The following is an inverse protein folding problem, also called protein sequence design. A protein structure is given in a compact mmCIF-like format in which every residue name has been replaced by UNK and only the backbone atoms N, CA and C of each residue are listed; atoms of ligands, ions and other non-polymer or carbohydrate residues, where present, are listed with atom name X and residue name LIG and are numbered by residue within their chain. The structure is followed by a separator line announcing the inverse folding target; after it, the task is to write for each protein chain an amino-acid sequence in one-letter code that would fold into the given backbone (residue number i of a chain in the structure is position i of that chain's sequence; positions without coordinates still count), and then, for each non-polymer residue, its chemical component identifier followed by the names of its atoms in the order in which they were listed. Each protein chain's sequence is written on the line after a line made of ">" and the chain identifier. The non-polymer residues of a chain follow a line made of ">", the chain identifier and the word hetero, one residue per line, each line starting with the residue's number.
data_IF_577377982481
#
_entry.id   IF_577377982481
#
_cell.length_a   1.000
_cell.length_b   1.000
_cell.length_c   1.000
_cell.angle_alpha   90.00
_cell.angle_beta   90.00
_cell.angle_gamma   90.00
#
_symmetry.space_group_name_H-M   'P 1'
#
loop_
_entity.id
_entity.type
_entity.pdbx_description
1 polymer ?
#
# COMPACT_ATOMS: atom_id res chain seq x y z
N UNK A 1 23.78 26.87 -1.83
CA UNK A 1 21.42 26.64 -2.16
C UNK A 1 21.66 25.58 -0.83
N UNK A 2 21.11 25.88 0.25
CA UNK A 2 21.19 24.88 1.81
C UNK A 2 19.77 24.16 1.46
N UNK A 3 19.46 23.00 1.50
CA UNK A 3 18.63 22.31 1.65
C UNK A 3 17.76 23.03 3.27
N UNK A 4 16.28 23.24 2.60
CA UNK A 4 15.45 24.14 3.74
C UNK A 4 15.06 22.71 4.14
N UNK A 5 15.43 22.41 5.58
CA UNK A 5 15.05 21.48 6.57
C UNK A 5 13.53 21.80 6.69
N UNK A 6 12.61 22.25 5.62
CA UNK A 6 10.86 22.29 5.80
C UNK A 6 10.33 21.15 6.37
N UNK A 7 9.33 21.09 6.78
CA UNK A 7 8.13 20.12 6.61
C UNK A 7 7.48 19.82 5.96
N UNK A 8 7.77 21.04 4.89
CA UNK A 8 7.03 20.68 3.31
C UNK A 8 8.07 19.74 2.16
N UNK A 9 9.17 20.34 2.36
CA UNK A 9 10.11 19.13 1.52
C UNK A 9 10.25 18.26 2.38
N UNK A 10 10.27 17.61 3.40
CA UNK A 10 10.20 16.16 4.25
C UNK A 10 9.12 15.47 3.67
N UNK A 11 7.38 16.28 3.26
CA UNK A 11 6.63 15.88 2.77
C UNK A 11 6.50 15.53 1.59
N UNK A 12 7.38 16.49 0.61
CA UNK A 12 7.31 16.19 -0.93
C UNK A 12 8.33 14.97 -0.71
N UNK A 13 9.16 14.89 -0.21
CA UNK A 13 10.09 13.68 0.42
C UNK A 13 9.66 12.15 0.55
N UNK A 14 8.45 12.33 1.00
CA UNK A 14 7.58 11.05 1.44
C UNK A 14 6.60 10.92 0.14
N UNK A 15 6.55 11.59 -0.69
CA UNK A 15 5.18 11.56 -1.49
C UNK A 15 5.95 11.01 -2.08
N UNK A 16 7.62 11.22 -3.10
CA UNK A 16 8.69 11.23 -4.00
C UNK A 16 8.47 9.15 -3.68
N UNK A 17 8.73 8.94 -2.37
CA UNK A 17 8.88 7.88 -1.76
C UNK A 17 7.89 6.68 -2.04
N UNK A 18 6.66 7.56 -1.68
CA UNK A 18 5.37 6.39 -2.25
C UNK A 18 5.02 6.49 -3.91
N UNK A 19 5.57 7.17 -4.22
CA UNK A 19 5.30 6.93 -5.90
C UNK A 19 6.18 5.88 -6.30
N UNK A 20 7.75 6.17 -5.48
CA UNK A 20 8.39 5.01 -5.72
C UNK A 20 8.10 3.38 -5.62
N UNK A 21 7.58 3.61 -4.41
CA UNK A 21 6.85 2.18 -3.58
C UNK A 21 5.74 1.76 -4.87
N UNK A 22 4.92 2.55 -4.99
CA UNK A 22 3.60 2.28 -6.23
C UNK A 22 4.23 1.53 -6.99
N UNK A 23 5.47 1.92 -7.31
CA UNK A 23 6.33 1.60 -9.03
C UNK A 23 6.99 0.17 -8.92
N UNK A 24 7.34 0.01 -7.73
CA UNK A 24 7.87 -1.36 -7.12
C UNK A 24 6.77 -2.23 -7.19
N UNK A 25 5.87 -2.04 -6.54
CA UNK A 25 4.49 -2.98 -6.14
C UNK A 25 4.29 -3.07 -7.73
N UNK A 26 4.42 -2.48 -8.68
CA UNK A 26 3.45 -3.02 -9.71
C UNK A 26 4.59 -3.69 -10.43
N UNK A 27 5.90 -3.47 -10.53
CA UNK A 27 6.43 -4.12 -11.09
C UNK A 27 7.31 -5.32 -10.52
N UNK A 28 6.55 -5.85 -9.71
CA UNK A 28 7.26 -6.27 -8.29
C UNK A 28 8.79 -6.66 -8.07
N UNK A 29 9.18 -5.61 -7.95
CA UNK A 29 10.57 -5.02 -7.36
C UNK A 29 10.69 -4.93 -6.18
N UNK A 30 11.05 -6.36 -5.91
CA UNK A 30 11.04 -6.54 -4.11
C UNK A 30 12.32 -5.43 -3.09
N UNK A 31 13.79 -4.97 -4.32
CA UNK A 31 14.52 -4.11 -4.18
C UNK A 31 14.37 -2.54 -4.20
N UNK A 32 13.21 -2.88 -4.88
CA UNK A 32 12.64 -1.28 -4.98
C UNK A 32 11.68 -0.84 -4.11
N UNK A 33 11.09 -2.02 -3.60
CA UNK A 33 10.31 -1.49 -2.79
C UNK A 33 10.62 -1.75 -1.14
N UNK A 34 11.31 -2.54 -1.05
CA UNK A 34 12.76 -2.45 0.35
C UNK A 34 13.24 -0.53 0.45
N UNK A 35 13.63 -0.61 -0.75
CA UNK A 35 14.43 1.15 -0.71
C UNK A 35 13.59 2.05 -0.94
N UNK A 36 12.60 2.02 -1.35
CA UNK A 36 11.18 2.78 -1.16
C UNK A 36 10.63 3.08 0.07
N UNK A 37 10.25 1.91 0.41
CA UNK A 37 9.62 1.49 1.84
C UNK A 37 10.78 2.13 3.39
N UNK A 38 12.12 1.72 3.09
CA UNK A 38 12.98 2.82 3.55
C UNK A 38 12.97 4.14 3.76
N UNK A 39 13.25 5.45 2.60
CA UNK A 39 13.24 6.63 2.05
C UNK A 39 11.76 6.85 2.68
N UNK A 40 10.96 6.43 2.90
CA UNK A 40 9.39 7.12 3.27
C UNK A 40 9.29 6.50 4.58
N UNK A 41 10.30 5.91 5.49
CA UNK A 41 10.32 5.59 7.15
C UNK A 41 11.07 6.75 7.56
N UNK A 42 12.36 6.85 6.90
CA UNK A 42 13.22 8.58 6.96
C UNK A 42 12.28 9.30 6.98
N UNK A 43 11.77 9.62 5.97
CA UNK A 43 10.72 10.87 5.75
C UNK A 43 9.95 11.21 6.81
N UNK A 44 9.46 10.01 7.06
CA UNK A 44 8.73 10.05 8.48
C UNK A 44 8.87 10.86 9.63
N UNK A 45 10.10 9.88 10.28
CA UNK A 45 11.18 10.16 11.18
C UNK A 45 11.43 11.74 10.87
N UNK A 46 11.68 12.78 9.73
CA UNK A 46 11.91 13.95 9.41
C UNK A 46 11.00 14.90 9.81
N UNK A 47 9.79 14.02 9.27
CA UNK A 47 8.62 14.97 9.33
C UNK A 47 8.12 15.73 10.99
N UNK A 48 8.45 14.35 11.78
CA UNK A 48 8.49 14.28 13.07
C UNK A 48 9.16 14.76 14.39
N UNK A 49 10.28 14.68 13.83
CA UNK A 49 11.59 15.77 14.24
C UNK A 49 11.31 17.21 14.02
N UNK A 50 10.66 17.83 12.97
CA UNK A 50 10.64 18.69 12.31
C UNK A 50 9.11 19.94 13.44
N UNK A 51 8.42 18.28 14.00
CA UNK A 51 7.51 19.26 15.06
C UNK A 51 6.11 18.36 14.78
N UNK A 52 4.73 18.75 15.50
CA UNK A 52 3.64 18.51 14.71
C UNK A 52 2.63 20.02 15.21
N UNK A 53 3.03 20.30 14.93
CA UNK A 53 1.99 21.87 15.39
C UNK A 53 1.20 22.29 13.86
N UNK A 54 0.57 23.29 14.18
CA UNK A 54 -1.10 23.07 13.41
C UNK A 54 -0.39 23.57 12.15
N UNK A 55 -1.05 22.36 11.41
CA UNK A 55 -0.53 22.54 9.45
C UNK A 55 -0.92 23.67 9.19
N UNK A 56 -0.29 24.43 8.02
CA UNK A 56 -0.88 25.60 6.88
C UNK A 56 -1.61 24.52 5.76
N UNK A 57 -2.61 25.19 5.02
CA UNK A 57 -3.23 24.58 4.16
C UNK A 57 -2.57 24.15 2.99
N UNK A 58 -1.37 24.71 2.56
CA UNK A 58 -0.19 23.75 1.84
C UNK A 58 0.25 22.16 2.57
N UNK A 59 0.73 22.22 3.82
CA UNK A 59 1.20 21.05 4.47
C UNK A 59 -0.52 20.05 4.14
N UNK A 60 -1.67 20.47 4.52
CA UNK A 60 -2.85 19.18 4.44
C UNK A 60 -2.87 19.13 3.58
N UNK A 61 -2.96 19.53 2.33
CA UNK A 61 -3.03 19.33 1.07
C UNK A 61 -2.03 18.28 0.79
N UNK A 62 -0.73 18.21 0.91
CA UNK A 62 0.12 17.17 1.00
C UNK A 62 -0.03 16.06 1.74
N UNK A 63 -0.40 16.63 2.92
CA UNK A 63 -0.27 15.54 4.15
C UNK A 63 -1.37 14.40 3.28
N UNK A 64 -2.77 14.87 2.72
CA UNK A 64 -3.52 14.35 1.85
C UNK A 64 -3.22 13.55 0.52
N UNK A 65 -2.49 13.97 -0.21
CA UNK A 65 -2.10 13.55 -0.88
C UNK A 65 -1.04 12.32 -0.77
N UNK A 66 -0.13 12.51 0.42
CA UNK A 66 0.71 11.22 0.78
C UNK A 66 -0.32 10.20 1.40
N UNK A 67 -1.42 10.22 2.10
CA UNK A 67 -2.48 9.28 2.44
C UNK A 67 -3.15 8.94 1.52
N UNK A 68 -3.68 9.63 0.20
CA UNK A 68 -4.38 8.79 -1.00
C UNK A 68 -3.10 7.63 -1.59
N UNK A 69 -2.20 7.70 -1.58
CA UNK A 69 -0.66 7.18 -2.17
C UNK A 69 -0.46 5.83 -1.17
N UNK A 70 -0.41 6.13 -0.17
CA UNK A 70 -0.42 5.21 0.38
C UNK A 70 -1.39 4.47 0.88
N UNK A 71 -2.96 4.85 0.78
CA UNK A 71 -3.88 3.99 0.67
C UNK A 71 -3.49 3.09 -0.88
N UNK A 72 -3.19 3.76 -1.86
CA UNK A 72 -2.48 3.00 -2.98
C UNK A 72 -1.83 1.69 -2.94
N UNK A 73 -0.67 1.93 -2.37
CA UNK A 73 0.07 0.78 -1.76
C UNK A 73 -0.56 0.07 -1.07
N UNK A 74 -1.65 0.24 -0.27
CA UNK A 74 -2.28 -0.77 0.52
C UNK A 74 -3.46 -1.95 -0.42
N UNK A 75 -3.98 -1.04 -1.15
CA UNK A 75 -4.62 -1.96 -2.11
C UNK A 75 -3.76 -3.07 -3.08
N UNK A 76 -2.73 -2.43 -3.35
CA UNK A 76 -2.05 -3.52 -4.29
C UNK A 76 -1.02 -4.35 -3.27
N UNK A 77 -0.77 -4.05 -2.23
CA UNK A 77 -0.19 -5.56 -0.99
C UNK A 77 -1.38 -6.58 -0.71
N UNK A 78 -2.57 -5.44 -0.51
CA UNK A 78 -3.85 -6.48 -0.37
C UNK A 78 -4.48 -7.56 -1.39
N UNK A 79 -3.89 -6.99 -2.77
CA UNK A 79 -4.50 -7.61 -3.63
C UNK A 79 -3.14 -8.72 -4.22
N UNK A 80 -2.16 -8.26 -3.83
CA UNK A 80 -1.48 -9.41 -4.16
C UNK A 80 -1.14 -10.43 -2.65
N UNK A 81 -1.57 -10.31 -1.67
CA UNK A 81 -1.92 -11.41 -0.79
C UNK A 81 -3.43 -12.21 -1.18
N UNK A 82 -4.21 -11.72 -1.37
CA UNK A 82 -5.58 -12.37 -2.11
C UNK A 82 -5.08 -12.90 -3.00
N UNK A 83 -4.32 -13.02 -4.16
CA UNK A 83 -3.68 -13.67 -5.03
C UNK A 83 -3.59 -14.76 -4.76
N UNK A 84 -2.16 -14.80 -4.05
CA UNK A 84 -1.37 -16.03 -2.87
C UNK A 84 -1.75 -16.72 -2.75
N UNK A 85 -3.14 -16.47 -1.71
CA UNK A 85 -4.16 -17.13 -0.77
C UNK A 85 -4.79 -18.04 -1.72
N UNK A 86 -5.36 -17.58 -2.68
CA UNK A 86 -6.51 -17.78 -3.85
C UNK A 86 -5.91 -19.19 -4.54
N UNK A 87 -4.56 -18.96 -4.52
CA UNK A 87 -3.16 -20.02 -5.72
C UNK A 87 -3.00 -21.42 -4.62
N UNK A 88 -3.17 -20.69 -3.52
CA UNK A 88 -2.58 -21.78 -2.47
C UNK A 88 -3.79 -22.62 -2.26
N UNK A 89 -5.33 -22.33 -1.83
CA UNK A 89 -6.36 -22.96 -1.85
C UNK A 89 -6.90 -23.87 -3.26
N UNK A 90 -6.30 -23.14 -4.69
CA UNK A 90 -6.29 -24.07 -5.90
C UNK A 90 -5.56 -25.46 -5.45
N UNK A 91 -4.28 -24.75 -5.28
CA UNK A 91 -3.05 -26.09 -5.32
C UNK A 91 -3.47 -27.08 -3.90
N UNK A 92 -4.11 -27.21 -3.14
CA UNK A 92 -4.08 -27.59 -1.43
C UNK A 92 -5.82 -28.74 -2.36
N UNK A 93 -6.60 -28.31 -3.65
CA UNK A 93 -7.86 -29.09 -3.65
C UNK A 93 -9.05 -28.53 -2.83
N UNK A 94 -9.14 -27.26 -2.45
CA UNK A 94 -9.73 -26.51 -1.56
C UNK A 94 -10.64 -25.61 -2.63
N UNK A 95 -10.42 -25.81 -3.73
CA UNK A 95 -10.82 -25.20 -4.81
C UNK A 95 -12.63 -25.50 -5.06
N UNK A 96 -13.05 -27.20 -4.54
CA UNK A 96 -13.99 -27.73 -4.77
C UNK A 96 -14.95 -27.97 -3.91
N UNK A 97 -14.66 -27.26 -2.58
CA UNK A 97 -15.49 -27.05 -1.38
C UNK A 97 -16.87 -26.14 -1.56
N UNK A 98 -16.18 -24.74 -2.58
CA UNK A 98 -17.47 -24.05 -2.90
C UNK A 98 -18.41 -23.93 -3.92
N UNK A 99 -18.73 -24.84 -4.53
CA UNK A 99 -20.13 -25.11 -5.20
C UNK A 99 -20.44 -26.73 -5.29
N UNK A 100 -21.37 -26.60 -4.63
CA UNK A 100 -22.26 -27.64 -4.78
C UNK A 100 -23.42 -27.21 -5.50
N UNK A 101 -23.66 -27.22 -6.63
CA UNK A 101 -25.12 -26.91 -7.13
C UNK A 101 -26.18 -27.81 -6.75
N UNK A 102 -27.39 -28.02 -5.55
CA UNK A 102 -28.71 -28.58 -5.71
C UNK A 102 -28.63 -30.12 -5.80
N UNK A 103 -27.31 -31.30 -6.01
CA UNK A 103 -27.35 -32.63 -5.99
C UNK A 103 -28.00 -32.77 -4.44
N UNK A 104 -29.47 -32.76 -4.40
CA UNK A 104 -30.41 -32.80 -3.04
C UNK A 104 -31.77 -32.17 -3.07
N UNK A 105 -32.82 -32.63 -4.82
CA UNK A 105 -33.95 -32.87 -3.90
C UNK A 105 -34.72 -34.23 -5.05
N UNK A 106 -34.89 -34.93 -3.83
CA UNK A 106 -35.28 -36.73 -4.92
C UNK A 106 -36.18 -36.07 -5.12
N UNK A 107 -36.57 -36.85 -6.19
CA UNK A 107 -37.89 -37.20 -6.68
C UNK A 107 -38.68 -38.01 -5.40
N UNK A 108 -40.09 -37.43 -5.45
CA UNK A 108 -41.29 -38.19 -5.15
C UNK A 108 -42.46 -37.79 -5.39
N UNK A 109 -43.15 -38.70 -5.76
CA UNK A 109 -44.56 -39.07 -6.29
C UNK A 109 -44.58 -37.75 -7.75
#
# INVERSE_FOLDING_TARGET
>A
MTPTNSRRDALIGVIESLHAEIAALKANDVEGLERATQAKLAGINAIAALGTGPAGPELRDLAEEANRLNETCRIYVNLMAANVRRRLQSLTGDAGAGYRPGMGLKAYA
#
